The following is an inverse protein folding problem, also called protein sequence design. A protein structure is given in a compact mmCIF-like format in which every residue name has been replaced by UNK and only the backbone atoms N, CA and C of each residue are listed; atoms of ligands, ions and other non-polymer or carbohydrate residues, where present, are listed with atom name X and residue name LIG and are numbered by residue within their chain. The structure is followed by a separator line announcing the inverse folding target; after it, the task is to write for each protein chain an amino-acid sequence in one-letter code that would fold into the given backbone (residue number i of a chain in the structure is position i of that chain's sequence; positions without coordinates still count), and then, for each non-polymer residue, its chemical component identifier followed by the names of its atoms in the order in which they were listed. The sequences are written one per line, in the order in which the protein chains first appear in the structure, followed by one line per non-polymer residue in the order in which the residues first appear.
data_IF_820840102653
#
_entry.id   IF_820840102653
#
_cell.length_a   1.000
_cell.length_b   1.000
_cell.length_c   1.000
_cell.angle_alpha   90.00
_cell.angle_beta   90.00
_cell.angle_gamma   90.00
#
_symmetry.space_group_name_H-M   'P 1'
#
loop_
_entity.id
_entity.type
_entity.pdbx_description
1 polymer ?
#
# COMPACT_ATOMS: atom_id res chain seq x y z
N UNK A 1 -28.78 54.70 10.17
CA UNK A 1 -28.84 54.68 8.43
C UNK A 1 -28.47 53.25 8.14
N UNK A 2 -29.24 52.83 7.77
CA UNK A 2 -29.81 51.43 7.11
C UNK A 2 -29.38 51.06 5.79
N UNK A 3 -28.39 50.10 5.51
CA UNK A 3 -28.59 49.52 4.69
C UNK A 3 -28.55 48.05 4.43
N UNK A 4 -29.51 47.56 4.48
CA UNK A 4 -30.11 46.91 2.46
C UNK A 4 -30.25 45.78 2.27
N UNK A 5 -31.06 44.73 2.01
CA UNK A 5 -31.44 43.29 1.49
C UNK A 5 -30.91 43.56 0.51
N UNK A 6 -30.45 42.32 -0.49
CA UNK A 6 -30.57 42.36 -2.26
C UNK A 6 -30.96 40.88 -2.30
N UNK A 7 -32.90 40.66 -2.61
CA UNK A 7 -32.86 39.42 -3.33
C UNK A 7 -32.82 39.27 -5.14
N UNK A 8 -32.57 38.05 -5.20
CA UNK A 8 -32.64 37.15 -6.44
C UNK A 8 -33.27 38.33 -7.58
N UNK A 9 -33.17 37.79 -8.52
CA UNK A 9 -33.12 38.20 -9.62
C UNK A 9 -32.97 36.98 -10.60
N UNK A 10 -33.53 36.14 -11.72
CA UNK A 10 -33.74 35.10 -12.62
C UNK A 10 -33.77 36.29 -13.87
N UNK A 11 -32.78 35.74 -15.52
CA UNK A 11 -33.70 35.59 -16.79
C UNK A 11 -33.62 34.62 -16.86
N UNK A 12 -35.28 34.43 -17.25
CA UNK A 12 -35.73 33.22 -18.33
C UNK A 12 -35.04 33.29 -19.68
N UNK A 13 -35.37 32.89 -20.81
CA UNK A 13 -35.38 32.79 -22.33
C UNK A 13 -34.50 32.58 -23.61
N UNK A 14 -33.78 32.30 -23.94
CA UNK A 14 -34.39 31.38 -25.31
C UNK A 14 -33.30 30.81 -25.99
N UNK A 15 -33.09 29.34 -26.47
CA UNK A 15 -32.88 28.60 -27.57
C UNK A 15 -32.10 29.16 -28.64
N UNK A 16 -30.69 27.91 -28.62
CA UNK A 16 -30.38 27.48 -29.84
C UNK A 16 -30.06 26.19 -29.74
N UNK A 17 -30.96 25.17 -30.06
CA UNK A 17 -30.07 23.55 -30.16
C UNK A 17 -29.90 23.68 -31.68
N UNK A 18 -28.31 22.69 -31.25
CA UNK A 18 -27.32 22.36 -32.33
C UNK A 18 -27.21 21.19 -31.78
N UNK A 19 -27.21 19.80 -32.44
CA UNK A 19 -27.65 18.30 -31.96
C UNK A 19 -26.35 17.82 -31.59
N UNK A 20 -26.06 16.10 -31.24
CA UNK A 20 -25.43 15.46 -30.65
C UNK A 20 -24.00 14.84 -31.26
N UNK A 21 -24.23 15.43 -32.93
CA UNK A 21 -23.23 14.77 -33.58
C UNK A 21 -21.65 15.24 -33.74
N UNK A 22 -21.96 16.50 -33.32
CA UNK A 22 -20.09 17.20 -33.53
C UNK A 22 -19.40 16.98 -32.02
N UNK A 23 -19.48 16.35 -31.09
CA UNK A 23 -18.84 16.35 -30.04
C UNK A 23 -18.12 14.63 -30.21
N UNK A 24 -17.90 14.14 -31.72
CA UNK A 24 -17.54 12.88 -31.62
C UNK A 24 -15.86 12.88 -32.73
N UNK A 25 -15.80 14.23 -32.88
CA UNK A 25 -14.30 14.06 -34.12
C UNK A 25 -13.67 14.86 -33.47
N UNK A 26 -12.96 15.49 -32.79
CA UNK A 26 -11.78 16.25 -32.23
C UNK A 26 -11.06 16.07 -30.79
N UNK A 27 -10.69 14.88 -30.69
CA UNK A 27 -9.94 14.76 -29.88
C UNK A 27 -9.00 13.91 -29.74
N UNK A 28 -8.48 13.02 -31.09
CA UNK A 28 -7.24 11.84 -30.59
C UNK A 28 -6.33 12.34 -30.97
N UNK A 29 -6.49 13.34 -29.96
CA UNK A 29 -4.58 13.32 -29.49
C UNK A 29 -4.72 14.00 -28.10
N UNK A 30 -5.32 13.44 -27.21
CA UNK A 30 -4.77 13.18 -25.66
C UNK A 30 -3.36 12.75 -25.75
N UNK A 31 -2.71 13.47 -25.45
CA UNK A 31 -1.17 13.27 -24.48
C UNK A 31 -1.88 12.55 -23.21
N UNK A 32 -1.80 11.25 -23.88
CA UNK A 32 -2.21 10.14 -22.34
C UNK A 32 -0.53 10.64 -21.45
N UNK A 33 -0.81 11.56 -20.72
CA UNK A 33 0.46 11.28 -19.50
C UNK A 33 -0.41 10.37 -18.62
N UNK A 34 0.24 8.90 -19.27
CA UNK A 34 0.15 7.91 -18.48
C UNK A 34 1.30 8.28 -17.15
N UNK A 35 0.67 9.01 -15.91
CA UNK A 35 1.39 8.60 -15.05
C UNK A 35 1.67 7.47 -14.41
N UNK A 36 2.99 7.11 -15.32
CA UNK A 36 3.27 5.35 -14.97
C UNK A 36 4.68 5.96 -13.41
N UNK A 37 3.85 7.07 -13.22
CA UNK A 37 4.88 7.56 -11.85
C UNK A 37 4.75 6.05 -10.62
N UNK A 38 4.23 5.62 -10.99
CA UNK A 38 4.14 4.65 -9.49
C UNK A 38 3.97 3.41 -9.74
N UNK A 39 4.00 2.31 -10.98
CA UNK A 39 4.34 0.96 -10.92
C UNK A 39 4.75 0.27 -9.46
N UNK A 40 5.84 0.81 -8.79
CA UNK A 40 6.52 0.59 -7.31
C UNK A 40 5.17 0.78 -6.53
N UNK A 41 4.72 2.11 -6.35
CA UNK A 41 3.86 2.04 -5.55
C UNK A 41 2.19 1.43 -5.46
N UNK A 42 1.84 1.30 -6.39
CA UNK A 42 1.00 0.38 -6.37
C UNK A 42 0.79 -1.13 -5.98
N UNK A 43 1.88 -1.92 -5.95
CA UNK A 43 2.38 -3.03 -5.69
C UNK A 43 1.73 -3.77 -4.36
N UNK A 44 2.06 -3.33 -3.81
CA UNK A 44 1.21 -3.71 -2.33
C UNK A 44 -0.37 -3.47 -2.32
N UNK A 45 -1.26 -2.38 -3.11
CA UNK A 45 -2.51 -2.66 -3.51
C UNK A 45 -2.74 -3.65 -4.22
N UNK A 46 -2.06 -3.90 -4.97
CA UNK A 46 -2.02 -4.78 -6.20
C UNK A 46 -2.61 -5.80 -6.05
N UNK A 47 -1.47 -6.52 -4.74
CA UNK A 47 -1.50 -7.57 -3.48
C UNK A 47 -2.22 -7.98 -3.04
N UNK A 48 -2.75 -7.35 -2.56
CA UNK A 48 -3.93 -6.97 -1.02
C UNK A 48 -5.20 -7.28 -1.86
N UNK A 49 -5.17 -6.56 -3.14
CA UNK A 49 -6.32 -6.46 -3.41
C UNK A 49 -7.06 -8.11 -3.85
N UNK A 50 -6.18 -9.23 -4.22
CA UNK A 50 -6.11 -10.38 -4.54
C UNK A 50 -6.27 -11.30 -3.06
N UNK A 51 -5.80 -10.99 -2.37
CA UNK A 51 -6.57 -11.79 -0.69
C UNK A 51 -7.96 -12.04 -0.93
N UNK A 52 -8.12 -13.35 -0.43
CA UNK A 52 -9.19 -14.07 -0.88
C UNK A 52 -10.42 -13.46 0.32
N UNK A 53 -12.14 -12.91 0.19
CA UNK A 53 -12.42 -12.44 1.04
C UNK A 53 -12.93 -13.80 1.90
N UNK A 54 -13.18 -13.22 2.87
CA UNK A 54 -13.22 -14.33 4.29
C UNK A 54 -14.16 -13.96 5.03
N UNK A 55 -15.28 -14.91 5.13
CA UNK A 55 -16.26 -14.55 5.81
C UNK A 55 -16.00 -14.10 7.42
N UNK A 56 -17.13 -13.35 8.19
CA UNK A 56 -17.24 -12.90 9.22
C UNK A 56 -17.26 -14.34 10.25
N UNK A 57 -16.35 -14.66 11.20
CA UNK A 57 -15.80 -15.56 11.79
C UNK A 57 -15.40 -14.72 13.31
N UNK A 58 -15.72 -15.56 14.63
CA UNK A 58 -14.81 -15.09 15.76
C UNK A 58 -13.50 -14.99 15.40
N UNK A 59 -12.84 -15.64 14.44
CA UNK A 59 -10.97 -15.62 14.55
C UNK A 59 -11.08 -15.23 13.53
N UNK A 60 -10.14 -14.41 13.60
CA UNK A 60 -9.89 -13.39 11.85
C UNK A 60 -8.52 -13.93 11.78
N UNK A 61 -8.21 -13.83 10.23
CA UNK A 61 -6.91 -14.13 10.14
C UNK A 61 -6.14 -12.99 10.21
N UNK A 62 -4.66 -12.74 10.41
CA UNK A 62 -3.95 -12.15 10.76
C UNK A 62 -2.92 -12.03 9.66
N UNK A 63 -2.79 -10.31 8.77
CA UNK A 63 -1.98 -10.54 7.99
C UNK A 63 -0.54 -9.77 8.25
N UNK A 64 0.56 -10.18 8.22
CA UNK A 64 1.41 -9.98 9.00
C UNK A 64 2.22 -8.98 8.04
N UNK A 65 2.79 -7.79 8.36
CA UNK A 65 3.62 -6.86 7.69
C UNK A 65 5.33 -6.70 8.31
N UNK A 66 6.19 -6.63 7.50
CA UNK A 66 7.70 -7.09 7.57
C UNK A 66 8.35 -5.59 7.60
N UNK A 67 9.61 -5.55 6.77
CA UNK A 67 10.43 -4.61 6.82
C UNK A 67 10.02 -3.39 5.29
N UNK A 68 8.88 -3.58 4.94
CA UNK A 68 8.43 -2.70 3.60
C UNK A 68 7.27 -2.08 3.52
N UNK A 69 7.27 -2.29 5.02
CA UNK A 69 5.41 -1.97 5.27
C UNK A 69 5.57 0.03 4.75
N UNK A 70 6.84 0.55 5.26
CA UNK A 70 6.83 1.98 5.44
C UNK A 70 8.07 2.63 3.67
N UNK A 71 8.09 1.62 2.86
CA UNK A 71 8.53 1.59 2.09
C UNK A 71 6.96 2.24 0.79
N UNK A 72 6.21 1.54 1.06
CA UNK A 72 5.12 1.95 0.39
C UNK A 72 4.18 2.75 0.55
N UNK A 73 4.02 4.21 0.34
CA UNK A 73 3.30 5.30 0.46
C UNK A 73 1.56 5.17 0.44
N UNK A 74 1.13 3.67 0.37
CA UNK A 74 -0.22 3.37 -1.00
C UNK A 74 -0.97 3.23 0.34
N UNK A 75 -2.11 3.26 0.50
CA UNK A 75 -3.39 2.64 1.67
C UNK A 75 -4.20 1.87 0.51
N UNK A 76 -4.60 1.02 1.05
CA UNK A 76 -5.41 0.11 0.29
C UNK A 76 -6.29 -0.74 1.80
N UNK A 77 -7.57 -0.85 1.30
CA UNK A 77 -9.00 -1.90 1.83
C UNK A 77 -8.33 -3.33 1.91
N UNK A 78 -8.34 -3.68 3.02
CA UNK A 78 -8.02 -5.45 2.87
C UNK A 78 -9.72 -6.05 2.28
N UNK A 79 -9.94 -7.28 1.87
CA UNK A 79 -11.11 -7.76 1.15
C UNK A 79 -12.28 -7.76 2.27
N UNK A 80 -13.03 -7.59 2.22
CA UNK A 80 -14.20 -7.73 3.05
C UNK A 80 -14.28 -6.68 4.21
N UNK A 81 -13.75 -5.99 4.47
CA UNK A 81 -13.60 -4.89 5.38
C UNK A 81 -12.57 -4.81 6.90
N UNK A 82 -12.37 -4.44 7.66
CA UNK A 82 -11.48 -4.34 8.42
C UNK A 82 -11.75 -5.17 9.77
N UNK A 83 -13.21 -5.69 9.84
CA UNK A 83 -13.66 -6.70 10.61
C UNK A 83 -13.30 -7.71 10.61
N UNK A 84 -12.78 -7.90 9.32
CA UNK A 84 -12.73 -9.70 9.28
C UNK A 84 -11.23 -10.02 9.26
N UNK A 85 -10.41 -8.55 9.14
CA UNK A 85 -8.98 -9.11 9.16
C UNK A 85 -8.54 -8.87 10.37
N UNK A 86 -7.34 -9.81 11.02
CA UNK A 86 -6.42 -8.80 12.11
C UNK A 86 -4.60 -7.62 11.08
N UNK A 87 -4.14 -6.99 11.38
CA UNK A 87 -2.90 -6.39 10.79
C UNK A 87 -1.77 -6.85 12.14
N UNK A 88 -0.63 -7.12 11.61
CA UNK A 88 0.27 -7.64 12.84
C UNK A 88 1.60 -6.74 12.28
N UNK A 89 2.67 -6.75 12.74
CA UNK A 89 4.04 -6.40 12.56
C UNK A 89 4.99 -7.30 12.65
N UNK A 90 5.76 -7.59 12.46
CA UNK A 90 6.88 -9.01 12.51
C UNK A 90 7.80 -7.71 12.79
N UNK A 91 9.26 -8.18 13.78
CA UNK A 91 10.80 -7.70 13.36
C UNK A 91 11.16 -7.55 12.56
N UNK A 92 11.74 -6.80 12.00
CA UNK A 92 12.59 -6.29 10.82
C UNK A 92 14.03 -5.22 11.26
N UNK A 93 14.28 -4.41 9.98
CA UNK A 93 15.48 -3.59 10.70
C UNK A 93 14.83 -2.10 11.05
N UNK A 94 13.32 -1.86 10.97
CA UNK A 94 13.02 -0.68 10.90
C UNK A 94 13.19 -0.62 12.55
N UNK A 95 13.78 0.36 12.98
CA UNK A 95 14.00 1.10 14.63
C UNK A 95 13.26 1.83 14.62
N UNK A 96 11.89 2.63 14.46
CA UNK A 96 11.32 3.87 14.41
C UNK A 96 10.05 3.38 14.88
N UNK A 97 9.05 4.20 15.22
CA UNK A 97 7.57 3.88 16.03
C UNK A 97 6.55 2.83 14.92
N UNK A 98 6.17 2.19 15.47
CA UNK A 98 4.95 1.65 14.61
C UNK A 98 3.27 1.88 14.58
N UNK A 99 2.99 2.30 13.40
CA UNK A 99 1.72 2.18 13.51
C UNK A 99 0.48 1.23 14.40
N UNK A 100 0.03 2.13 15.83
CA UNK A 100 -0.44 1.35 17.07
C UNK A 100 -2.11 0.91 16.12
N UNK A 101 -2.29 0.12 16.84
CA UNK A 101 -3.51 -0.45 16.75
C UNK A 101 -4.97 0.64 17.43
N UNK A 102 -5.95 1.11 17.00
CA UNK A 102 -7.11 1.74 17.70
C UNK A 102 -7.56 0.50 18.75
N UNK A 103 -8.20 1.37 20.25
CA UNK A 103 -8.65 0.45 21.17
C UNK A 103 -10.02 0.16 20.57
N UNK A 104 -10.29 -0.92 20.77
CA UNK A 104 -11.65 -1.24 20.07
C UNK A 104 -12.64 -1.00 21.35
N UNK A 105 -13.86 -0.36 20.43
CA UNK A 105 -14.29 0.26 21.27
C UNK A 105 -15.51 -0.42 22.01
N UNK A 106 -15.66 -0.48 22.96
CA UNK A 106 -17.07 -1.32 23.93
C UNK A 106 -18.05 -0.87 23.24
N UNK A 107 -19.16 -1.97 23.11
CA UNK A 107 -20.57 -2.18 22.54
C UNK A 107 -20.90 -1.23 23.50
N UNK A 108 -21.03 -0.46 24.35
CA UNK A 108 -21.94 0.72 24.59
C UNK A 108 -21.32 2.19 24.01
N UNK A 109 -19.74 1.91 23.96
CA UNK A 109 -18.98 3.46 23.74
C UNK A 109 -18.73 3.68 21.99
N UNK A 110 -19.11 5.11 22.05
CA UNK A 110 -18.81 5.78 20.84
C UNK A 110 -17.79 5.68 19.93
N UNK A 111 -17.93 5.81 19.17
CA UNK A 111 -16.36 5.27 18.05
C UNK A 111 -15.02 6.48 18.12
N UNK A 112 -15.74 7.29 18.61
CA UNK A 112 -14.67 8.71 18.57
C UNK A 112 -13.35 8.50 19.52
N UNK A 113 -14.26 7.70 20.62
CA UNK A 113 -13.32 7.67 21.84
C UNK A 113 -11.85 6.41 21.75
N UNK A 114 -12.20 5.61 20.73
CA UNK A 114 -11.17 4.52 20.58
C UNK A 114 -10.37 5.43 18.91
N UNK A 115 -10.36 6.74 19.03
CA UNK A 115 -9.21 6.69 18.11
C UNK A 115 -8.81 8.05 19.04
N UNK A 116 -9.22 8.26 20.61
CA UNK A 116 -8.82 9.90 21.19
C UNK A 116 -8.19 8.55 22.35
N UNK A 117 -8.29 7.92 22.49
CA UNK A 117 -7.51 7.13 23.54
C UNK A 117 -5.91 6.49 22.95
N UNK A 118 -4.85 7.20 23.58
CA UNK A 118 -3.63 7.07 23.49
C UNK A 118 -3.62 5.37 23.38
N UNK A 119 -3.12 4.78 22.15
CA UNK A 119 -2.66 3.17 22.30
C UNK A 119 -1.17 3.20 23.51
N UNK A 120 -1.33 3.91 25.11
CA UNK A 120 -0.19 3.55 25.67
C UNK A 120 1.42 3.73 25.43
N UNK A 121 1.69 4.07 24.47
CA UNK A 121 2.90 3.25 24.72
C UNK A 121 4.39 4.04 23.22
N UNK A 122 3.69 5.41 22.85
CA UNK A 122 3.85 6.06 21.34
C UNK A 122 5.44 6.96 22.34
N UNK A 123 6.36 6.58 22.40
CA UNK A 123 7.55 7.69 22.50
C UNK A 123 7.87 8.98 22.30
N UNK A 124 8.69 9.84 22.29
CA UNK A 124 8.42 11.54 22.04
C UNK A 124 10.05 11.18 21.20
N UNK A 125 10.70 10.09 21.21
CA UNK A 125 11.90 10.31 20.20
C UNK A 125 11.90 9.46 19.28
N UNK A 126 10.58 8.55 18.66
CA UNK A 126 10.35 7.85 17.67
C UNK A 126 11.49 6.67 17.77
N UNK A 127 11.88 6.17 18.57
CA UNK A 127 12.49 4.83 19.42
C UNK A 127 11.50 4.12 18.82
N UNK A 128 12.35 2.64 18.61
CA UNK A 128 11.49 1.34 18.25
C UNK A 128 10.73 0.95 19.80
N UNK A 129 9.46 0.58 19.41
CA UNK A 129 8.25 -0.21 20.47
C UNK A 129 8.43 -1.81 20.44
N UNK A 130 9.01 -2.58 20.99
CA UNK A 130 9.25 -3.93 20.99
C UNK A 130 7.72 -4.81 21.19
N UNK A 131 7.05 -4.20 22.37
CA UNK A 131 5.78 -4.51 22.05
C UNK A 131 4.51 -4.54 21.18
N UNK A 132 4.93 -3.83 20.21
CA UNK A 132 4.35 -3.41 19.10
C UNK A 132 4.62 -5.31 17.87
N UNK A 133 5.35 -5.52 18.56
CA UNK A 133 5.64 -6.87 17.47
C UNK A 133 4.85 -8.01 17.87
N UNK A 134 4.36 -8.93 17.15
CA UNK A 134 3.62 -10.17 17.25
C UNK A 134 4.21 -11.16 17.92
N UNK A 135 4.40 -11.89 18.74
CA UNK A 135 4.96 -12.72 19.44
C UNK A 135 5.04 -14.16 18.51
N UNK A 136 5.64 -14.92 18.41
CA UNK A 136 5.38 -16.11 17.05
C UNK A 136 5.06 -15.87 16.21
N UNK A 137 5.39 -15.44 15.50
CA UNK A 137 4.59 -14.58 13.96
C UNK A 137 4.70 -16.06 12.99
N UNK A 138 5.37 -17.19 12.96
CA UNK A 138 4.86 -18.16 12.54
C UNK A 138 3.53 -19.33 12.41
N UNK A 139 3.27 -18.89 13.86
CA UNK A 139 2.25 -19.27 14.33
C UNK A 139 0.92 -18.19 14.15
N UNK A 140 1.20 -17.25 14.45
CA UNK A 140 -0.33 -16.21 14.81
C UNK A 140 -0.25 -16.03 13.17
N UNK A 141 0.47 -15.69 12.28
CA UNK A 141 0.49 -15.16 10.68
C UNK A 141 -0.35 -15.98 9.93
N UNK A 142 -1.09 -15.86 9.26
CA UNK A 142 -1.90 -16.52 8.09
C UNK A 142 -1.14 -16.22 6.71
N UNK A 143 -0.92 -14.91 7.18
CA UNK A 143 -0.64 -14.13 5.25
C UNK A 143 0.46 -13.34 6.15
N UNK A 144 1.73 -13.81 4.76
CA UNK A 144 2.71 -12.65 5.35
C UNK A 144 3.17 -12.11 3.81
N UNK A 145 3.56 -10.77 4.17
CA UNK A 145 4.22 -10.09 3.11
C UNK A 145 5.44 -9.55 2.98
N UNK A 146 6.18 -10.72 2.18
CA UNK A 146 7.63 -10.68 2.16
C UNK A 146 8.19 -10.19 0.38
N UNK A 147 9.35 -9.90 0.75
CA UNK A 147 9.95 -9.10 -0.60
C UNK A 147 11.35 -10.13 -0.65
N UNK A 148 11.42 -10.82 -2.18
CA UNK A 148 12.57 -11.88 -2.23
C UNK A 148 14.21 -10.77 -2.18
N UNK A 149 14.74 -9.82 -1.96
CA UNK A 149 15.53 -9.30 -1.37
C UNK A 149 16.57 -9.82 -0.80
N UNK A 150 18.11 -9.60 -0.58
CA UNK A 150 18.33 -9.65 0.46
C UNK A 150 18.20 -9.16 1.87
N UNK A 151 18.57 -9.76 2.92
CA UNK A 151 18.18 -9.03 3.71
C UNK A 151 18.94 -8.83 5.23
N UNK A 152 18.67 -7.46 5.90
CA UNK A 152 19.21 -6.95 6.92
C UNK A 152 19.36 -8.05 8.25
N UNK A 153 20.27 -7.36 9.28
CA UNK A 153 20.82 -8.53 10.30
C UNK A 153 19.51 -9.18 11.28
N UNK A 154 18.44 -7.82 11.23
CA UNK A 154 17.14 -8.58 11.86
C UNK A 154 15.66 -8.63 11.44
N UNK A 155 16.44 -9.05 10.27
CA UNK A 155 14.87 -9.71 9.26
C UNK A 155 14.98 -11.21 8.97
N UNK A 156 14.14 -11.52 8.42
CA UNK A 156 14.17 -13.02 8.10
C UNK A 156 13.11 -12.73 6.73
N UNK A 157 13.56 -13.94 6.01
CA UNK A 157 12.85 -13.75 4.64
C UNK A 157 11.87 -15.29 4.76
N UNK A 158 10.93 -14.88 4.59
CA UNK A 158 10.00 -16.06 5.03
C UNK A 158 9.66 -16.63 3.53
N UNK A 159 9.68 -16.30 2.28
CA UNK A 159 9.72 -16.96 0.86
C UNK A 159 10.52 -18.01 0.97
N UNK A 160 11.95 -17.91 1.71
CA UNK A 160 12.89 -19.36 1.72
C UNK A 160 12.55 -20.40 2.68
N UNK A 161 11.62 -20.25 3.66
CA UNK A 161 11.01 -21.21 4.45
C UNK A 161 9.47 -21.77 3.37
N UNK A 162 9.99 -22.54 2.22
CA UNK A 162 8.84 -23.47 1.73
C UNK A 162 8.57 -24.69 2.28
N UNK A 163 8.57 -25.09 3.43
CA UNK A 163 7.85 -25.81 4.61
C UNK A 163 6.57 -25.60 5.43
N UNK A 164 6.87 -24.03 5.77
CA UNK A 164 5.88 -23.29 6.09
C UNK A 164 4.88 -22.33 6.06
N UNK A 165 5.60 -21.99 4.54
CA UNK A 165 4.81 -20.79 3.04
C UNK A 165 4.76 -20.86 2.28
N UNK A 166 3.97 -20.72 1.25
CA UNK A 166 3.85 -20.47 0.00
C UNK A 166 3.79 -19.23 -0.77
N UNK A 167 3.93 -18.77 -1.62
CA UNK A 167 3.34 -17.58 -2.30
C UNK A 167 2.11 -17.53 -3.24
N UNK A 168 1.15 -17.48 -1.96
CA UNK A 168 -0.19 -16.96 -2.58
C UNK A 168 -0.20 -15.84 -3.69
N UNK A 169 0.02 -14.99 -3.81
CA UNK A 169 0.29 -13.85 -5.19
C UNK A 169 1.38 -13.10 -5.26
N UNK A 170 2.20 -12.84 -6.09
CA UNK A 170 3.19 -12.30 -6.70
C UNK A 170 3.14 -10.97 -7.46
N UNK A 171 4.10 -10.07 -7.54
CA UNK A 171 4.46 -9.06 -8.25
C UNK A 171 5.66 -8.63 -8.44
N UNK A 172 6.33 -8.53 -9.66
CA UNK A 172 7.69 -7.82 -9.74
C UNK A 172 7.45 -6.31 -9.61
N UNK A 173 8.41 -5.68 -9.09
CA UNK A 173 8.60 -4.51 -8.56
C UNK A 173 10.02 -4.08 -8.24
N UNK A 174 10.18 -2.85 -8.50
CA UNK A 174 11.99 -2.19 -8.44
C UNK A 174 12.03 -2.21 -6.89
N UNK A 175 13.54 -2.54 -7.09
CA UNK A 175 14.41 -2.21 -5.31
C UNK A 175 14.12 -1.17 -4.53
N UNK A 176 13.98 -0.51 -3.34
CA UNK A 176 13.55 0.20 -3.10
C UNK A 176 15.01 1.10 -2.84
N UNK A 177 16.19 0.39 -2.89
CA UNK A 177 17.57 1.07 -2.31
C UNK A 177 18.46 0.69 -3.93
N UNK A 178 18.02 -0.08 -4.64
CA UNK A 178 18.92 -0.48 -5.80
C UNK A 178 17.88 -0.57 -7.27
N UNK A 179 18.25 0.06 -8.12
CA UNK A 179 17.40 0.07 -9.26
C UNK A 179 18.18 -0.67 -10.55
N UNK A 180 17.98 -1.57 -11.59
CA UNK A 180 18.78 -1.90 -12.97
C UNK A 180 17.62 -0.96 -13.62
N UNK A 181 19.17 -0.04 -14.36
CA UNK A 181 18.74 0.71 -15.60
C UNK A 181 18.88 0.08 -16.77
N UNK A 182 17.59 -0.27 -17.83
CA UNK A 182 17.75 -0.96 -18.59
C UNK A 182 17.99 -0.17 -20.52
N UNK A 183 19.14 0.25 -20.57
CA UNK A 183 19.43 1.28 -21.73
C UNK A 183 19.38 0.64 -22.54
N UNK A 184 18.40 -0.28 -23.32
CA UNK A 184 18.45 -0.98 -24.27
C UNK A 184 19.00 -0.38 -25.57
N UNK A 185 19.00 1.04 -25.58
CA UNK A 185 19.27 2.05 -27.06
C UNK A 185 20.94 2.00 -26.68
N UNK A 186 21.63 1.85 -26.07
CA UNK A 186 22.90 1.87 -25.81
C UNK A 186 23.49 0.47 -25.17
N UNK A 187 22.84 -1.00 -24.85
CA UNK A 187 23.25 -2.07 -24.68
C UNK A 187 23.94 -1.70 -23.58
N UNK A 188 23.68 -1.11 -22.43
CA UNK A 188 24.28 -1.32 -21.08
C UNK A 188 22.98 -0.97 -20.19
N UNK A 189 23.37 -2.50 -19.17
CA UNK A 189 22.68 -2.41 -18.04
C UNK A 189 23.76 -1.64 -17.16
N UNK A 190 23.38 -1.03 -16.29
CA UNK A 190 24.13 -0.86 -14.89
C UNK A 190 23.17 -0.26 -13.65
N UNK A 191 23.71 -0.76 -12.61
CA UNK A 191 23.16 -0.64 -11.33
C UNK A 191 23.38 0.46 -10.57
N UNK A 192 22.44 1.50 -10.66
CA UNK A 192 22.41 2.57 -9.92
C UNK A 192 22.22 2.61 -8.75
N UNK A 193 22.40 3.93 -7.16
CA UNK A 193 22.13 4.36 -6.41
C UNK A 193 20.48 4.92 -6.84
N UNK A 194 19.81 4.31 -6.51
CA UNK A 194 18.09 4.32 -6.99
C UNK A 194 17.21 5.69 -5.99
N UNK A 195 18.07 6.09 -4.56
CA UNK A 195 18.05 6.90 -4.08
C UNK A 195 17.43 8.43 -4.42
N UNK A 196 18.62 9.06 -5.45
CA UNK A 196 18.52 10.45 -6.88
C UNK A 196 17.30 10.34 -6.97
N UNK A 197 17.22 8.82 -7.86
CA UNK A 197 15.81 8.68 -9.32
C UNK A 197 14.47 8.79 -8.05
N UNK A 198 14.41 8.40 -7.34
CA UNK A 198 13.25 8.40 -5.92
C UNK A 198 12.90 10.08 -5.57
N UNK A 199 14.02 10.38 -5.31
CA UNK A 199 14.01 11.95 -4.67
C UNK A 199 13.32 12.78 -5.97
N UNK A 200 14.01 12.70 -7.20
CA UNK A 200 13.72 13.54 -8.44
C UNK A 200 12.66 12.54 -9.51
N UNK A 201 11.67 12.52 -9.38
CA UNK A 201 11.09 11.79 -10.50
C UNK A 201 11.32 12.52 -11.53
N UNK A 202 12.66 11.27 -12.40
CA UNK A 202 13.50 12.01 -13.98
C UNK A 202 11.94 10.79 -15.00
N UNK A 203 11.06 11.40 -15.12
CA UNK A 203 9.81 10.22 -16.28
C UNK A 203 11.00 9.61 -17.45
N UNK A 204 12.23 9.88 -18.10
CA UNK A 204 12.66 9.31 -18.95
C UNK A 204 13.51 8.23 -18.03
N UNK A 205 14.27 8.52 -17.13
CA UNK A 205 14.97 7.59 -16.24
C UNK A 205 13.72 6.32 -15.72
N UNK A 206 13.43 6.69 -15.21
CA UNK A 206 12.19 6.06 -14.13
C UNK A 206 11.47 5.36 -14.68
N UNK A 207 11.03 5.11 -16.20
CA UNK A 207 10.53 4.67 -17.19
C UNK A 207 11.09 3.78 -17.47
N UNK A 208 12.25 3.46 -17.60
CA UNK A 208 13.75 2.41 -17.83
C UNK A 208 14.14 1.66 -16.86
N UNK A 209 13.49 1.87 -15.48
CA UNK A 209 14.02 1.00 -14.67
C UNK A 209 12.97 -0.43 -14.92
N UNK A 210 14.26 -1.34 -14.59
CA UNK A 210 13.51 -2.89 -14.69
C UNK A 210 13.18 -3.64 -13.19
N UNK A 211 11.89 -4.07 -13.08
CA UNK A 211 11.41 -4.83 -11.67
C UNK A 211 12.91 -5.93 -11.51
N UNK A 212 13.21 -6.07 -10.65
CA UNK A 212 14.62 -6.75 -10.52
C UNK A 212 14.48 -7.85 -9.15
N UNK A 213 13.30 -7.50 -8.10
CA UNK A 213 12.78 -7.90 -6.73
C UNK A 213 11.39 -8.44 -7.48
N UNK A 214 10.64 -9.55 -6.84
CA UNK A 214 9.49 -10.20 -6.83
C UNK A 214 9.13 -9.31 -5.26
N UNK A 215 7.57 -9.09 -5.27
CA UNK A 215 6.72 -8.91 -3.43
C UNK A 215 5.63 -9.84 -3.85
N UNK A 216 5.84 -10.85 -2.30
CA UNK A 216 4.83 -11.71 -2.52
C UNK A 216 3.70 -11.43 -1.06
N UNK A 217 2.87 -12.03 -1.41
CA UNK A 217 2.09 -12.15 -0.23
C UNK A 217 1.92 -13.62 0.20
N UNK A 218 2.78 -14.30 0.94
CA UNK A 218 2.40 -15.69 1.39
C UNK A 218 1.88 -16.17 2.17
N UNK A 219 1.31 -17.77 1.70
CA UNK A 219 -0.31 -18.11 3.00
C UNK A 219 0.86 -19.14 3.34
N UNK A 220 0.06 -18.78 4.79
CA UNK A 220 0.83 -20.18 5.85
C UNK A 220 0.09 -22.02 5.08
N UNK A 221 0.57 -22.80 5.03
CA UNK A 221 -0.02 -24.23 4.94
C UNK A 221 -0.53 -24.28 6.06
N UNK A 222 -1.43 -25.49 5.61
CA UNK A 222 -2.65 -25.84 7.03
C UNK A 222 -3.99 -24.59 7.47
N UNK A 223 -3.15 -23.44 6.46
CA UNK A 223 -5.07 -22.45 6.78
C UNK A 223 -6.06 -22.73 5.79
N UNK A 224 -7.15 -23.02 7.29
CA UNK A 224 -8.31 -23.49 6.45
C UNK A 224 -9.11 -22.25 5.73
N UNK A 225 -8.26 -21.27 5.28
CA UNK A 225 -9.02 -19.90 4.60
C UNK A 225 -8.57 -20.31 2.88
N UNK A 226 -7.99 -21.27 2.52
CA UNK A 226 -7.76 -21.87 0.87
C UNK A 226 -8.08 -23.12 0.88
#
# INVERSE_FOLDING_TARGET
MHVSDLQVISPSHKAFIRGPLAWLRRQHTRFQVRVTSCVCCLSPMHLVKHLPVVPLQSHKPMLCMGRDWHLFPSRYFLPGGAERWDVGFVQCNFSGQLPGQFVQPAPSSVVWSSTRTDGNHFNSENLEEPDRFISNETFKCSFMFDRDSPIAERERLYISDVKTWYSYVNQSINEPTRCVLDLNFLNISSVLDCRFLRTFYIPILSEKTKPDVALHILARFGNGFV
#
